data_IF_314861512285
#
_entry.id   IF_314861512285
#
_cell.length_a   1.000
_cell.length_b   1.000
_cell.length_c   1.000
_cell.angle_alpha   90.00
_cell.angle_beta   90.00
_cell.angle_gamma   90.00
#
_symmetry.space_group_name_H-M   'P 1'
#
loop_
_entity.id
_entity.type
_entity.pdbx_description
1 polymer ?
#
# COMPACT_ATOMS: atom_id res chain seq x y z
N UNK A 1 -46.82 -13.25 -30.13
CA UNK A 1 -47.22 -13.95 -28.87
C UNK A 1 -45.80 -14.48 -28.41
N UNK A 2 -44.83 -14.18 -28.30
CA UNK A 2 -43.89 -13.71 -26.87
C UNK A 2 -43.77 -14.72 -25.75
N UNK A 3 -42.33 -15.19 -25.67
CA UNK A 3 -41.46 -15.23 -24.46
C UNK A 3 -41.84 -16.25 -23.66
N UNK A 4 -40.85 -16.41 -23.34
CA UNK A 4 -40.42 -16.87 -22.01
C UNK A 4 -38.47 -16.06 -21.57
N UNK A 5 -39.09 -15.27 -20.17
CA UNK A 5 -37.93 -14.37 -19.55
C UNK A 5 -36.92 -15.17 -19.90
N UNK A 6 -35.60 -14.58 -19.92
CA UNK A 6 -34.21 -14.75 -19.15
C UNK A 6 -33.85 -13.58 -18.68
N UNK A 7 -33.87 -14.24 -17.34
CA UNK A 7 -32.70 -12.82 -15.87
C UNK A 7 -31.73 -12.25 -16.99
N UNK A 8 -31.71 -11.13 -16.88
CA UNK A 8 -29.78 -10.26 -17.47
C UNK A 8 -29.57 -9.90 -16.10
N UNK A 9 -28.25 -9.63 -15.93
CA UNK A 9 -27.38 -9.17 -15.07
C UNK A 9 -26.48 -9.67 -14.10
N UNK A 10 -25.04 -9.84 -15.31
CA UNK A 10 -23.66 -10.20 -14.35
C UNK A 10 -23.06 -8.63 -15.26
N UNK A 11 -21.97 -8.50 -14.25
CA UNK A 11 -21.32 -6.96 -14.77
C UNK A 11 -19.96 -7.48 -15.40
N UNK A 12 -19.82 -6.93 -16.67
CA UNK A 12 -18.07 -7.35 -17.26
C UNK A 12 -17.28 -7.13 -17.10
N UNK A 13 -16.52 -8.19 -16.35
CA UNK A 13 -15.08 -8.14 -15.41
C UNK A 13 -14.85 -8.87 -16.60
N UNK A 14 -14.25 -7.47 -17.34
CA UNK A 14 -13.59 -8.00 -18.99
C UNK A 14 -12.47 -8.27 -18.76
N UNK A 15 -12.08 -9.82 -19.41
CA UNK A 15 -10.87 -10.45 -19.75
C UNK A 15 -9.81 -9.41 -20.31
N UNK A 16 -8.97 -9.44 -19.77
CA UNK A 16 -7.19 -8.53 -20.67
C UNK A 16 -6.20 -9.23 -19.53
N UNK A 17 -6.01 -10.55 -19.45
CA UNK A 17 -4.66 -10.82 -19.50
C UNK A 17 -4.24 -11.23 -20.12
N UNK A 18 -2.91 -10.83 -20.77
CA UNK A 18 -1.88 -11.99 -21.33
C UNK A 18 -2.01 -11.88 -22.61
N UNK A 19 -1.60 -9.89 -23.54
CA UNK A 19 -0.40 -10.39 -24.58
C UNK A 19 0.39 -8.98 -24.85
N UNK A 20 1.45 -8.68 -24.69
CA UNK A 20 2.31 -7.55 -25.09
C UNK A 20 2.55 -7.51 -23.92
N UNK A 21 4.21 -7.92 -23.78
CA UNK A 21 5.11 -6.67 -22.42
C UNK A 21 5.26 -5.46 -23.55
N UNK A 22 5.89 -4.77 -22.49
CA UNK A 22 5.91 -2.84 -22.99
C UNK A 22 4.39 -2.64 -22.31
N UNK A 23 4.44 -2.02 -21.00
CA UNK A 23 4.05 -1.07 -20.31
C UNK A 23 4.09 0.32 -20.64
N UNK A 24 3.55 0.94 -21.73
CA UNK A 24 4.29 2.41 -22.29
C UNK A 24 2.95 3.00 -21.82
N UNK A 25 2.96 4.13 -20.91
CA UNK A 25 1.75 4.83 -20.72
C UNK A 25 2.01 5.87 -21.77
N UNK A 26 1.13 6.34 -22.10
CA UNK A 26 1.00 7.95 -23.64
C UNK A 26 1.50 8.71 -23.02
N UNK A 27 2.76 9.55 -23.87
CA UNK A 27 3.07 10.61 -23.35
C UNK A 27 2.57 11.60 -23.49
N UNK A 28 2.51 12.57 -22.54
CA UNK A 28 2.53 14.16 -22.80
C UNK A 28 3.12 15.13 -22.01
N UNK A 29 4.08 15.64 -23.41
CA UNK A 29 4.72 17.03 -23.17
C UNK A 29 5.62 17.38 -21.69
N UNK A 30 6.63 16.97 -21.99
CA UNK A 30 7.80 18.28 -21.08
C UNK A 30 7.79 18.44 -19.66
N UNK A 31 8.04 17.55 -19.33
CA UNK A 31 8.52 18.10 -17.47
C UNK A 31 9.75 17.37 -16.88
N UNK A 32 10.81 18.33 -17.04
CA UNK A 32 12.06 18.13 -16.51
C UNK A 32 12.36 16.77 -16.00
N UNK A 33 13.35 16.42 -16.08
CA UNK A 33 13.48 15.24 -15.26
C UNK A 33 13.96 15.27 -14.03
N UNK A 34 13.47 15.35 -13.07
CA UNK A 34 13.98 15.20 -11.70
C UNK A 34 14.09 14.23 -11.01
N UNK A 35 15.13 13.18 -10.71
CA UNK A 35 15.17 12.66 -9.57
C UNK A 35 14.73 11.65 -9.41
N UNK A 36 14.16 10.28 -9.39
CA UNK A 36 13.23 9.87 -9.72
C UNK A 36 12.90 9.77 -8.19
N UNK A 37 12.07 10.64 -7.98
CA UNK A 37 11.18 11.01 -6.25
C UNK A 37 10.41 9.58 -6.29
N UNK A 38 10.73 9.28 -4.62
CA UNK A 38 10.20 7.14 -4.60
C UNK A 38 8.57 7.88 -4.17
N UNK A 39 8.31 6.96 -4.87
CA UNK A 39 6.68 7.54 -4.51
C UNK A 39 6.91 7.06 -2.84
N UNK A 40 5.46 8.02 -2.56
CA UNK A 40 5.01 7.88 -0.78
C UNK A 40 4.36 6.96 -0.66
N UNK A 41 4.83 5.75 -0.02
CA UNK A 41 4.63 4.64 0.70
C UNK A 41 3.61 4.99 2.58
N UNK A 42 2.52 4.43 2.65
CA UNK A 42 1.59 4.67 3.88
C UNK A 42 1.70 3.35 4.49
N UNK A 43 2.51 3.32 5.74
CA UNK A 43 2.17 2.05 6.50
C UNK A 43 1.46 1.47 7.11
N UNK A 44 0.57 0.65 7.13
CA UNK A 44 -0.45 0.35 8.33
C UNK A 44 0.25 -1.54 8.83
N UNK A 45 -0.32 -1.68 10.06
CA UNK A 45 -0.13 -2.85 10.83
C UNK A 45 -1.00 -2.82 11.81
N UNK A 46 -1.36 -4.64 11.93
CA UNK A 46 -2.18 -4.42 13.12
C UNK A 46 -1.45 -4.20 14.96
N UNK A 47 -1.37 -2.69 15.11
CA UNK A 47 -0.87 -2.18 15.94
C UNK A 47 -1.20 -3.25 17.39
N UNK A 48 -0.55 -3.45 17.96
CA UNK A 48 -0.97 -3.97 19.61
C UNK A 48 -0.98 -2.42 20.51
N UNK A 49 -1.20 -3.07 21.90
CA UNK A 49 -1.32 -1.85 22.36
C UNK A 49 -0.28 -1.61 23.56
N UNK A 50 1.18 -1.42 23.00
CA UNK A 50 2.40 -1.78 23.69
C UNK A 50 3.23 -0.69 22.71
N UNK A 51 2.89 0.91 22.93
CA UNK A 51 3.73 1.54 21.76
C UNK A 51 5.35 1.62 21.74
N UNK A 52 6.15 0.50 22.62
CA UNK A 52 7.23 0.53 22.39
C UNK A 52 7.50 -0.87 21.13
N UNK A 53 6.71 -1.82 21.43
CA UNK A 53 6.35 -3.19 20.28
C UNK A 53 5.97 -2.24 19.04
N UNK A 54 5.45 -1.57 19.13
CA UNK A 54 4.81 -0.71 17.74
C UNK A 54 5.77 -0.11 16.92
N UNK A 55 6.52 0.91 17.96
CA UNK A 55 7.80 1.51 17.28
C UNK A 55 8.90 1.05 16.82
N UNK A 56 9.07 -0.38 17.49
CA UNK A 56 10.34 -1.17 17.07
C UNK A 56 9.99 -1.75 15.46
N UNK A 57 8.51 -2.40 15.53
CA UNK A 57 7.98 -2.78 14.56
C UNK A 57 7.80 -2.01 13.19
N UNK A 58 7.24 -0.55 13.47
CA UNK A 58 7.35 0.26 12.72
C UNK A 58 9.05 0.85 11.96
N UNK A 59 9.77 0.95 12.29
CA UNK A 59 10.87 1.02 12.25
C UNK A 59 11.45 -0.03 11.45
N UNK A 60 11.32 -1.51 12.04
CA UNK A 60 11.76 -2.35 10.71
C UNK A 60 10.96 -2.47 9.58
N UNK A 61 9.92 -1.93 9.43
CA UNK A 61 8.86 -2.09 8.09
C UNK A 61 9.28 -0.87 7.76
N UNK A 62 9.89 -0.01 8.25
CA UNK A 62 10.49 1.43 7.60
C UNK A 62 11.38 1.52 6.68
N UNK A 63 12.34 0.34 7.25
CA UNK A 63 13.60 -0.12 6.70
C UNK A 63 13.23 -0.63 5.31
N UNK A 64 12.48 -1.76 5.59
CA UNK A 64 12.25 -2.45 4.34
C UNK A 64 11.78 -1.96 3.64
N UNK A 65 10.62 -1.36 3.57
CA UNK A 65 9.77 -0.30 2.56
C UNK A 65 10.65 0.69 2.18
N UNK A 66 11.99 1.55 2.68
CA UNK A 66 12.92 2.39 2.04
C UNK A 66 13.74 1.66 0.94
N UNK A 67 14.26 0.35 1.75
CA UNK A 67 15.06 -0.94 0.88
C UNK A 67 14.59 -1.19 -0.62
N UNK A 68 13.05 -1.30 -0.02
CA UNK A 68 12.15 -1.11 -1.57
C UNK A 68 11.82 -0.34 -2.51
N UNK A 69 12.89 1.09 -2.36
CA UNK A 69 12.56 2.51 -2.87
C UNK A 69 11.85 3.03 -2.92
N UNK A 70 11.01 2.62 -2.21
CA UNK A 70 10.02 3.71 -1.31
C UNK A 70 10.21 4.63 -0.31
N UNK A 71 9.09 5.96 -0.32
CA UNK A 71 9.14 6.64 0.64
C UNK A 71 8.52 6.07 1.43
N UNK A 72 9.14 5.56 2.76
CA UNK A 72 7.45 5.21 4.43
C UNK A 72 7.30 6.77 5.08
N UNK A 73 6.36 6.44 5.05
CA UNK A 73 5.52 6.96 5.94
C UNK A 73 4.68 6.25 7.22
N UNK A 74 4.94 6.12 8.45
CA UNK A 74 4.23 5.91 9.55
C UNK A 74 3.72 6.83 10.82
N UNK A 75 2.55 7.05 10.43
CA UNK A 75 2.26 8.06 11.82
C UNK A 75 2.40 7.82 13.01
N UNK A 76 2.07 6.05 13.45
CA UNK A 76 2.53 5.49 14.87
C UNK A 76 3.87 5.69 15.09
N UNK A 77 4.75 6.13 14.33
CA UNK A 77 5.89 6.23 14.85
C UNK A 77 6.14 7.92 15.80
N UNK A 78 5.07 8.54 15.01
CA UNK A 78 5.66 10.29 15.95
C UNK A 78 4.32 10.91 16.24
N UNK A 79 3.10 10.39 15.80
CA UNK A 79 2.14 10.73 16.28
C UNK A 79 1.81 10.80 17.91
N UNK A 80 1.95 9.80 18.51
CA UNK A 80 1.82 9.44 19.82
C UNK A 80 2.68 10.30 21.27
N UNK A 81 4.03 11.09 19.97
CA UNK A 81 5.24 11.79 20.83
C UNK A 81 4.26 13.04 20.82
N UNK A 82 2.78 13.52 20.35
CA UNK A 82 2.86 15.02 20.68
C UNK A 82 1.27 14.74 20.57
N UNK A 83 0.23 13.73 20.25
CA UNK A 83 -1.13 13.73 21.09
C UNK A 83 -1.14 11.95 21.63
N UNK A 84 -2.24 12.19 22.49
CA UNK A 84 -2.29 11.48 23.52
C UNK A 84 -4.07 10.89 23.41
N UNK A 85 -3.66 9.42 23.64
CA UNK A 85 -4.56 8.35 22.94
C UNK A 85 -5.43 8.34 23.91
N UNK A 86 -5.21 8.61 25.23
CA UNK A 86 -6.24 9.37 26.62
C UNK A 86 -7.49 10.49 26.13
N UNK A 87 -7.38 11.07 25.23
CA UNK A 87 -7.97 12.14 25.01
C UNK A 87 -9.07 11.99 23.45
N UNK A 88 -10.31 11.47 23.87
CA UNK A 88 -10.92 11.09 22.47
C UNK A 88 -10.92 12.26 21.17
N UNK A 89 -10.42 13.60 21.47
CA UNK A 89 -10.89 14.73 20.57
C UNK A 89 -9.13 14.29 19.90
N UNK A 90 -8.01 14.06 20.90
CA UNK A 90 -6.82 13.65 20.06
C UNK A 90 -6.45 12.62 19.22
N UNK A 91 -7.31 11.56 20.03
CA UNK A 91 -7.07 10.45 19.09
C UNK A 91 -7.91 10.01 17.93
N UNK A 92 -9.08 11.25 17.85
CA UNK A 92 -10.03 11.26 16.53
C UNK A 92 -8.90 12.09 15.29
N UNK A 93 -7.96 13.11 15.98
CA UNK A 93 -7.46 13.99 15.80
C UNK A 93 -6.41 13.53 14.60
N UNK A 94 -5.43 12.01 15.43
CA UNK A 94 -4.42 11.52 14.73
C UNK A 94 -5.06 10.71 14.15
N UNK A 95 -6.20 10.06 14.10
CA UNK A 95 -6.46 9.02 13.08
C UNK A 95 -6.83 10.38 12.00
N UNK A 96 -7.63 11.47 11.83
CA UNK A 96 -7.43 12.15 10.83
C UNK A 96 -6.45 12.47 10.16
N UNK A 97 -5.31 13.14 10.80
CA UNK A 97 -4.14 13.38 10.36
C UNK A 97 -3.63 11.81 9.52
N UNK A 98 -3.53 10.75 10.24
CA UNK A 98 -3.28 9.46 9.52
C UNK A 98 -3.99 9.35 8.21
N UNK A 99 -5.09 9.37 7.78
CA UNK A 99 -5.41 9.36 6.97
C UNK A 99 -5.49 10.63 5.78
N UNK A 100 -4.93 11.68 6.40
CA UNK A 100 -4.66 12.56 5.62
C UNK A 100 -3.02 12.07 4.90
N UNK A 101 -2.57 11.59 5.55
CA UNK A 101 -1.21 11.16 5.16
C UNK A 101 -1.33 9.81 3.94
N UNK A 102 -2.43 9.05 4.40
CA UNK A 102 -2.81 8.14 3.46
C UNK A 102 -3.19 8.46 1.61
N UNK A 103 -4.17 9.92 2.08
CA UNK A 103 -4.67 10.29 0.75
C UNK A 103 -3.32 11.14 -0.09
N UNK A 104 -2.39 11.39 0.37
CA UNK A 104 -0.58 11.74 -0.34
C UNK A 104 -0.15 10.70 -1.25
N UNK A 105 -0.50 9.05 0.14
CA UNK A 105 0.90 8.15 -0.44
C UNK A 105 0.11 7.93 -1.93
N UNK A 106 0.31 6.89 -2.17
CA UNK A 106 0.75 6.11 -3.74
C UNK A 106 -0.13 4.91 -3.54
N UNK A 107 0.56 4.49 -2.43
CA UNK A 107 0.99 3.00 -2.11
C UNK A 107 0.57 2.90 -0.70
N UNK A 108 -0.56 1.98 -0.29
CA UNK A 108 -0.54 1.36 1.26
C UNK A 108 -0.05 0.47 0.97
N UNK A 109 0.83 0.01 1.96
CA UNK A 109 1.93 -1.21 2.46
C UNK A 109 1.45 -1.82 3.79
N UNK A 110 0.61 -3.21 4.00
CA UNK A 110 -0.02 -3.79 4.86
C UNK A 110 0.87 -4.57 5.41
N UNK A 111 1.07 -4.07 6.59
CA UNK A 111 2.60 -5.32 7.39
C UNK A 111 1.88 -5.73 8.29
N UNK A 112 2.54 -6.81 8.06
CA UNK A 112 1.40 -8.05 9.18
C UNK A 112 0.75 -9.37 8.38
N UNK A 113 0.41 -10.38 9.32
CA UNK A 113 -0.27 -11.69 8.29
C UNK A 113 -1.66 -11.30 9.20
N UNK A 114 -2.32 -10.66 10.25
CA UNK A 114 -3.53 -10.36 10.79
C UNK A 114 -4.39 -9.04 9.88
N UNK A 115 -5.33 -8.70 9.95
CA UNK A 115 -5.79 -7.84 9.55
C UNK A 115 -6.91 -7.51 10.63
N UNK A 116 -6.54 -6.22 11.15
CA UNK A 116 -7.50 -5.82 12.34
C UNK A 116 -8.27 -4.79 12.03
N UNK A 117 -9.45 -4.41 12.49
CA UNK A 117 -10.42 -3.16 12.07
C UNK A 117 -9.82 -1.92 11.30
N UNK A 118 -8.85 -1.69 12.01
CA UNK A 118 -7.87 -0.28 11.69
C UNK A 118 -7.65 -0.66 10.46
N UNK A 119 -7.24 -1.62 9.90
CA UNK A 119 -6.35 -2.06 8.92
C UNK A 119 -7.19 -2.47 7.84
N UNK A 120 -8.56 -2.87 8.13
CA UNK A 120 -9.25 -2.90 6.98
C UNK A 120 -10.25 -1.86 6.37
N UNK A 121 -9.97 -0.33 7.77
CA UNK A 121 -10.40 1.02 7.34
C UNK A 121 -9.30 1.24 6.36
N UNK A 122 -8.24 1.51 6.46
CA UNK A 122 -7.42 1.84 5.60
C UNK A 122 -7.02 1.21 4.77
N UNK A 123 -7.37 -0.03 4.38
CA UNK A 123 -7.44 -0.81 2.64
C UNK A 123 -8.69 -0.09 2.26
N UNK A 124 -10.18 -0.09 2.96
CA UNK A 124 -11.34 0.48 2.38
C UNK A 124 -11.15 1.92 1.70
N UNK A 125 -10.55 2.84 2.69
CA UNK A 125 -9.89 4.22 2.12
C UNK A 125 -9.01 4.07 0.85
N UNK A 126 -7.88 3.35 1.31
CA UNK A 126 -7.09 3.61 -0.28
C UNK A 126 -7.93 2.92 -1.33
N UNK A 127 -8.50 1.57 -1.55
CA UNK A 127 -9.03 1.66 -2.45
C UNK A 127 -10.41 2.37 -2.82
N UNK A 128 -11.20 3.47 -1.98
CA UNK A 128 -11.84 4.23 -2.92
C UNK A 128 -11.29 5.75 -3.06
N UNK A 129 -9.97 5.37 -2.97
CA UNK A 129 -9.23 6.67 -3.32
C UNK A 129 -8.11 6.12 -4.46
N UNK A 130 -8.35 4.82 -5.22
CA UNK A 130 -7.56 4.22 -5.91
C UNK A 130 -5.90 4.41 -5.84
N UNK A 131 -5.67 3.87 -4.52
CA UNK A 131 -4.58 3.76 -3.86
C UNK A 131 -3.92 2.61 -4.04
N UNK A 132 -2.84 1.93 -4.56
CA UNK A 132 -2.82 0.43 -4.64
C UNK A 132 -2.02 0.02 -3.44
N UNK A 133 -3.14 -0.85 -2.89
CA UNK A 133 -2.95 -1.93 -1.65
C UNK A 133 -1.80 -2.83 -2.09
N UNK A 134 -0.83 -3.01 -1.12
CA UNK A 134 0.61 -4.18 -1.40
C UNK A 134 0.52 -4.75 0.16
N UNK A 135 0.65 -6.13 0.30
CA UNK A 135 1.59 -6.17 1.48
C UNK A 135 3.17 -6.11 1.49
N UNK A 136 3.45 -6.08 2.82
CA UNK A 136 5.24 -5.98 2.70
C UNK A 136 5.88 -7.36 2.19
N UNK A 137 5.05 -8.88 2.18
CA UNK A 137 5.97 -9.68 1.82
C UNK A 137 5.73 -9.66 0.62
N UNK A 138 4.61 -8.97 -0.36
CA UNK A 138 4.17 -8.98 -1.31
C UNK A 138 5.57 -7.98 -2.36
N UNK A 139 6.14 -7.03 -1.70
CA UNK A 139 7.19 -6.31 -1.98
C UNK A 139 8.43 -6.75 -2.07
N UNK A 140 8.51 -7.47 -1.26
CA UNK A 140 9.87 -8.35 -1.05
C UNK A 140 10.11 -9.40 -2.09
N UNK A 141 9.22 -10.27 -2.02
CA UNK A 141 8.93 -11.73 -3.15
C UNK A 141 9.20 -10.31 -4.44
N UNK A 142 8.53 -9.81 -5.07
CA UNK A 142 8.68 -8.99 -6.37
C UNK A 142 10.13 -8.61 -6.74
N UNK A 143 11.05 -8.42 -5.20
CA UNK A 143 12.57 -7.68 -5.44
C UNK A 143 13.10 -9.10 -5.67
N UNK A 144 12.75 -10.56 -4.65
CA UNK A 144 13.65 -11.58 -4.79
C UNK A 144 13.53 -12.28 -6.31
N UNK A 145 12.69 -12.36 -6.67
CA UNK A 145 12.11 -12.50 -8.28
C UNK A 145 13.36 -12.76 -9.31
N UNK A 146 13.96 -10.87 -9.63
CA UNK A 146 14.96 -10.27 -10.51
C UNK A 146 16.18 -11.00 -10.11
N UNK A 147 16.38 -12.43 -9.12
CA UNK A 147 17.91 -12.34 -8.59
C UNK A 147 18.28 -13.97 -8.59
N UNK A 148 17.30 -14.73 -9.35
CA UNK A 148 17.30 -16.42 -9.72
C UNK A 148 18.02 -16.92 -10.93
N UNK A 149 17.75 -15.71 -12.06
CA UNK A 149 17.99 -16.02 -13.24
C UNK A 149 19.76 -15.42 -13.81
N UNK A 150 21.00 -16.30 -13.04
CA UNK A 150 22.11 -16.44 -13.64
C UNK A 150 22.98 -17.04 -12.92
N UNK A 151 23.39 -18.22 -13.63
CA UNK A 151 24.30 -19.20 -13.29
C UNK A 151 23.97 -20.55 -12.80
N UNK A 152 23.88 -21.35 -13.63
CA UNK A 152 24.53 -22.64 -13.54
C UNK A 152 24.81 -23.32 -15.31
N UNK A 153 25.60 -22.53 -15.95
CA UNK A 153 26.60 -23.14 -16.78
C UNK A 153 27.64 -24.28 -16.05
N UNK A 154 27.43 -25.51 -15.90
CA UNK A 154 28.62 -26.26 -15.68
C UNK A 154 28.33 -27.39 -16.65
N UNK A 155 28.90 -27.92 -18.12
CA UNK A 155 29.99 -28.37 -18.21
C UNK A 155 29.61 -29.80 -18.64
#
# INVERSE_FOLDING_TARGET
HEQPLHLTGQPRYVRRLLKAGRFCLPGTAGRKESVMKRPLAYITAPWSKNPHENAANAASYCRQVYDAGYSPVCPVLFLPLFLKDEIPQEHKDGIDIARDYLRRSHVLVVCGHSTDETVKNDIATAERLRITATTLDGILTVKGQGREKGGAHHA
#
